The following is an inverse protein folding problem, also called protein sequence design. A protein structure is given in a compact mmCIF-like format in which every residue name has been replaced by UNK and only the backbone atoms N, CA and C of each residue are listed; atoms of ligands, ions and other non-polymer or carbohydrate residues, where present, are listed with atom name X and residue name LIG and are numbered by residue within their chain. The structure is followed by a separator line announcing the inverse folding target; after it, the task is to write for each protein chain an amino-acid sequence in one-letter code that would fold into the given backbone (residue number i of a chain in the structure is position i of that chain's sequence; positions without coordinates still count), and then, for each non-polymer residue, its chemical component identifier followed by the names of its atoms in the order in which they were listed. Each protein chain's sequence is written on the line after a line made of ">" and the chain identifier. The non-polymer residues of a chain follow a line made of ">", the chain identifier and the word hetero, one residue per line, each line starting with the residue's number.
data_IF_133045592537
#
_entry.id   IF_133045592537
#
_cell.length_a   1.000
_cell.length_b   1.000
_cell.length_c   1.000
_cell.angle_alpha   90.00
_cell.angle_beta   90.00
_cell.angle_gamma   90.00
#
_symmetry.space_group_name_H-M   'P 1'
#
loop_
_entity.id
_entity.type
_entity.pdbx_description
1 polymer ?
#
# COMPACT_ATOMS: atom_id res chain seq x y z
N UNK A 1 -2.99 0.28 -2.93
CA UNK A 1 -2.01 0.54 -1.96
C UNK A 1 -0.85 1.26 -1.71
N UNK A 2 -0.33 0.85 -2.95
CA UNK A 2 1.44 1.46 -3.13
C UNK A 2 1.95 2.40 -2.73
N UNK A 3 0.92 4.00 -3.51
CA UNK A 3 1.30 5.09 -2.68
C UNK A 3 1.28 5.12 -0.98
N UNK A 4 0.56 4.30 -0.19
CA UNK A 4 1.03 4.61 1.06
C UNK A 4 2.13 3.70 1.47
N UNK A 5 2.71 2.76 0.71
CA UNK A 5 4.19 2.34 0.90
C UNK A 5 5.22 2.67 0.28
N UNK A 6 5.28 3.85 -0.19
CA UNK A 6 5.94 5.20 -1.15
C UNK A 6 6.03 6.12 -0.07
N UNK A 7 4.65 6.59 0.20
CA UNK A 7 4.53 7.56 1.59
C UNK A 7 5.70 7.21 2.70
N UNK A 8 5.13 6.48 3.39
CA UNK A 8 6.03 5.91 4.46
C UNK A 8 7.31 5.78 4.26
N UNK A 9 8.10 4.55 3.14
CA UNK A 9 9.22 5.01 3.08
C UNK A 9 10.04 6.12 2.73
N UNK A 10 9.06 7.13 1.85
CA UNK A 10 9.65 8.50 1.96
C UNK A 10 9.12 10.05 3.37
N UNK A 11 8.97 9.16 4.26
CA UNK A 11 9.11 9.89 5.64
C UNK A 11 10.42 10.11 6.49
N UNK A 12 10.28 10.31 7.16
CA UNK A 12 11.57 10.88 7.59
C UNK A 12 11.79 10.07 9.25
N UNK A 13 11.64 8.87 8.96
CA UNK A 13 11.68 7.71 9.80
C UNK A 13 13.07 7.42 10.42
N UNK A 14 14.19 7.66 10.15
CA UNK A 14 15.66 7.23 10.58
C UNK A 14 15.64 8.51 11.80
N UNK A 15 14.86 9.33 12.15
CA UNK A 15 15.08 10.07 13.11
C UNK A 15 13.65 9.60 14.13
N UNK A 16 12.92 8.65 13.82
CA UNK A 16 12.26 7.89 14.68
C UNK A 16 12.45 7.03 15.73
N UNK A 17 11.55 6.95 17.15
CA UNK A 17 11.93 5.60 17.54
C UNK A 17 12.19 4.23 16.94
N UNK A 18 13.18 3.44 17.48
CA UNK A 18 12.62 2.00 16.66
C UNK A 18 11.78 1.12 16.68
N UNK A 19 10.52 1.45 17.82
CA UNK A 19 9.32 1.03 17.51
C UNK A 19 8.73 1.03 16.65
N UNK A 20 8.43 3.29 16.29
CA UNK A 20 8.25 3.25 14.71
C UNK A 20 8.52 2.98 13.42
N UNK A 21 10.10 2.45 13.79
CA UNK A 21 10.74 1.95 12.47
C UNK A 21 10.45 0.20 12.23
N UNK A 22 9.95 -0.05 13.26
CA UNK A 22 9.19 -1.55 13.35
C UNK A 22 7.72 -1.53 12.44
N UNK A 23 6.76 -0.60 12.98
CA UNK A 23 5.48 -0.54 12.77
C UNK A 23 5.60 -0.15 11.38
N UNK A 24 6.33 0.55 10.74
CA UNK A 24 6.68 1.50 9.88
C UNK A 24 7.24 0.37 8.36
N UNK A 25 7.61 -0.67 8.43
CA UNK A 25 8.20 -2.19 7.41
C UNK A 25 6.96 -2.67 7.69
N UNK A 26 6.38 -3.07 8.80
CA UNK A 26 4.93 -3.71 8.68
C UNK A 26 4.00 -3.00 7.63
N UNK A 27 3.82 -1.30 7.59
CA UNK A 27 3.05 -0.86 6.75
C UNK A 27 3.83 -0.72 5.42
N UNK A 28 4.85 -0.62 5.53
CA UNK A 28 5.31 -1.26 3.98
C UNK A 28 4.90 -2.38 3.20
N UNK A 29 5.58 -3.31 4.46
CA UNK A 29 5.14 -4.67 3.57
C UNK A 29 3.41 -5.03 3.30
N UNK A 30 2.91 -4.30 4.22
CA UNK A 30 1.27 -4.60 3.98
C UNK A 30 1.31 -4.00 2.26
N UNK A 31 1.50 -3.05 2.10
CA UNK A 31 1.03 -2.38 1.24
C UNK A 31 1.30 -2.41 -0.14
N UNK A 32 2.75 -3.06 -0.13
CA UNK A 32 3.10 -4.10 -1.59
C UNK A 32 1.98 -5.15 -2.23
N UNK A 33 0.62 -5.20 -1.61
CA UNK A 33 -0.19 -6.14 -1.82
C UNK A 33 -1.19 -5.38 -2.01
N UNK A 34 -1.39 -4.77 -2.64
CA UNK A 34 -2.86 -3.91 -2.79
C UNK A 34 -4.05 -4.90 -2.99
N UNK A 35 -5.20 -4.39 -2.21
CA UNK A 35 -6.11 -4.72 -1.43
C UNK A 35 -7.27 -5.13 -3.22
N UNK A 36 -6.97 -6.09 -3.81
CA UNK A 36 -7.59 -5.95 -5.32
C UNK A 36 -9.01 -6.87 -5.62
N UNK A 37 -10.33 -6.15 -5.43
CA UNK A 37 -11.45 -7.11 -5.35
C UNK A 37 -11.22 -7.39 -6.72
N UNK A 38 -11.90 -8.68 -6.95
CA UNK A 38 -11.81 -9.73 -8.15
C UNK A 38 -13.54 -10.17 -7.90
N UNK A 39 -14.19 -9.49 -9.16
CA UNK A 39 -15.44 -9.89 -9.77
C UNK A 39 -15.24 -10.86 -10.89
N UNK A 40 -15.80 -12.16 -10.34
CA UNK A 40 -15.85 -13.39 -11.19
C UNK A 40 -15.98 -13.33 -13.01
N UNK A 41 -16.90 -12.51 -13.38
CA UNK A 41 -17.08 -11.89 -14.41
C UNK A 41 -16.20 -11.00 -14.80
N UNK A 42 -15.80 -9.94 -13.74
CA UNK A 42 -15.31 -8.57 -14.86
C UNK A 42 -13.36 -8.48 -14.15
N UNK A 43 -13.18 -9.65 -13.91
CA UNK A 43 -11.47 -9.40 -13.18
C UNK A 43 -11.11 -8.39 -11.98
N UNK A 44 -10.09 -7.97 -11.97
CA UNK A 44 -10.20 -6.80 -10.96
C UNK A 44 -10.44 -5.47 -10.98
N UNK A 45 -11.17 -5.95 -10.01
CA UNK A 45 -11.93 -3.96 -10.48
C UNK A 45 -10.78 -2.91 -9.92
N UNK A 46 -10.44 -1.64 -11.01
CA UNK A 46 -9.98 -0.99 -11.33
C UNK A 46 -10.37 0.55 -11.47
N UNK A 47 -10.26 1.36 -11.32
CA UNK A 47 -10.64 2.60 -11.68
C UNK A 47 -10.85 2.67 -13.36
N UNK A 48 -9.66 2.36 -13.91
CA UNK A 48 -9.34 1.74 -15.64
C UNK A 48 -11.01 1.10 -15.85
N UNK A 49 -11.35 0.03 -14.97
CA UNK A 49 -12.56 -0.83 -15.89
C UNK A 49 -13.44 0.31 -15.57
N UNK A 50 -13.55 1.26 -14.85
CA UNK A 50 -14.82 2.17 -14.96
C UNK A 50 -14.81 3.11 -15.68
N UNK A 51 -13.59 3.32 -15.77
CA UNK A 51 -13.50 4.90 -16.78
C UNK A 51 -13.63 4.79 -18.52
N UNK A 52 -14.31 3.43 -18.95
CA UNK A 52 -14.51 2.70 -20.11
C UNK A 52 -16.26 3.06 -20.05
#
# INVERSE_FOLDING_TARGET
>A
SEMVGMAAYKCKWFSQTTRFQRDLILVIMRSQRPLKLAVRPFGNLSMELFSK
#
